data_IF_173345039652
#
_entry.id   IF_173345039652
#
_cell.length_a   1.000
_cell.length_b   1.000
_cell.length_c   1.000
_cell.angle_alpha   90.00
_cell.angle_beta   90.00
_cell.angle_gamma   90.00
#
_symmetry.space_group_name_H-M   'P 1'
#
loop_
_entity.id
_entity.type
_entity.pdbx_description
1 polymer ?
#
# COMPACT_ATOMS: atom_id res chain seq x y z
N UNK A 1 8.32 -10.77 -6.10
CA UNK A 1 9.21 -11.66 -7.12
C UNK A 1 8.59 -11.60 -8.68
N UNK A 2 9.14 -11.08 -9.61
CA UNK A 2 8.95 -11.37 -10.86
C UNK A 2 8.46 -13.09 -11.06
N UNK A 3 7.49 -13.14 -12.19
CA UNK A 3 7.54 -14.23 -13.05
C UNK A 3 8.58 -15.34 -13.52
N UNK A 4 8.73 -15.98 -13.53
CA UNK A 4 9.72 -16.91 -13.76
C UNK A 4 9.29 -18.79 -13.98
N UNK A 5 9.28 -19.30 -15.02
CA UNK A 5 9.00 -20.65 -15.10
C UNK A 5 9.40 -21.51 -14.47
N UNK A 6 10.79 -21.87 -13.35
CA UNK A 6 11.35 -22.61 -12.93
C UNK A 6 11.57 -22.15 -11.23
N UNK A 7 11.59 -20.77 -11.38
CA UNK A 7 11.17 -20.48 -10.07
C UNK A 7 10.16 -19.74 -9.27
N UNK A 8 9.20 -19.44 -10.15
CA UNK A 8 8.36 -18.29 -9.51
C UNK A 8 6.95 -18.71 -10.47
N UNK A 9 6.98 -20.13 -10.65
CA UNK A 9 6.14 -20.23 -12.23
C UNK A 9 4.37 -20.29 -11.47
N UNK A 10 4.04 -20.48 -9.96
CA UNK A 10 3.06 -20.15 -10.05
C UNK A 10 2.56 -18.56 -9.23
N UNK A 11 3.14 -17.30 -9.71
CA UNK A 11 2.65 -16.18 -9.64
C UNK A 11 2.46 -15.54 -11.28
N UNK A 12 0.42 -15.61 -10.73
CA UNK A 12 -0.43 -15.64 -11.41
C UNK A 12 -0.62 -14.14 -11.53
N UNK A 13 -0.27 -13.33 -10.77
CA UNK A 13 -0.64 -12.18 -9.84
C UNK A 13 0.10 -10.65 -11.63
N UNK A 14 1.12 -10.82 -11.66
CA UNK A 14 2.27 -9.66 -12.18
C UNK A 14 3.77 -10.32 -12.92
N UNK A 15 3.68 -10.07 -13.90
CA UNK A 15 4.76 -10.68 -14.50
C UNK A 15 5.83 -9.81 -15.14
N UNK A 16 5.26 -8.40 -14.24
CA UNK A 16 6.55 -7.19 -14.95
C UNK A 16 6.89 -6.45 -13.52
N UNK A 17 8.48 -6.03 -13.67
CA UNK A 17 9.03 -4.87 -12.81
C UNK A 17 8.10 -3.64 -12.67
N UNK A 18 7.82 -3.28 -13.31
CA UNK A 18 6.73 -2.10 -14.03
C UNK A 18 5.32 -2.16 -13.66
N UNK A 19 4.40 -1.94 -13.04
CA UNK A 19 3.09 -1.69 -12.91
C UNK A 19 2.39 -0.96 -12.65
N UNK A 20 0.97 -0.54 -12.91
CA UNK A 20 0.27 0.64 -13.03
C UNK A 20 -0.27 0.18 -11.30
N UNK A 21 -0.38 1.29 -10.89
CA UNK A 21 -0.97 1.65 -9.67
C UNK A 21 -2.36 2.64 -9.18
N UNK A 22 -3.22 1.82 -9.85
CA UNK A 22 -4.71 2.96 -9.41
C UNK A 22 -4.99 2.92 -7.79
N UNK A 23 -5.40 3.23 -7.45
CA UNK A 23 -5.73 3.72 -5.65
C UNK A 23 -7.06 5.08 -5.74
N UNK A 24 -8.65 4.60 -5.45
CA UNK A 24 -9.25 5.20 -5.18
C UNK A 24 -9.72 5.39 -4.08
N UNK A 25 -9.39 6.32 -2.84
CA UNK A 25 -9.99 5.99 -1.96
C UNK A 25 -10.93 7.03 -1.24
N UNK A 26 -12.15 7.06 -0.25
CA UNK A 26 -12.59 8.62 0.05
C UNK A 26 -12.27 8.88 1.71
N UNK A 27 -12.15 9.73 2.26
CA UNK A 27 -11.46 10.30 3.47
C UNK A 27 -12.36 10.97 3.94
N UNK A 28 -13.00 10.87 5.01
CA UNK A 28 -13.79 12.06 6.14
C UNK A 28 -12.47 12.51 6.72
N UNK A 29 -12.69 13.67 7.23
CA UNK A 29 -11.51 14.51 7.85
C UNK A 29 -12.79 15.62 9.08
N UNK A 30 -12.45 15.29 9.98
CA UNK A 30 -12.93 15.63 11.21
C UNK A 30 -12.38 16.30 12.00
N UNK A 31 -12.39 17.97 11.74
CA UNK A 31 -11.80 18.96 12.80
C UNK A 31 -12.16 18.68 14.25
N UNK A 32 -11.70 17.95 15.30
CA UNK A 32 -11.90 18.32 16.79
C UNK A 32 -11.44 19.42 17.39
N UNK A 33 -10.41 19.72 17.02
CA UNK A 33 -9.44 21.06 17.55
C UNK A 33 -8.68 21.80 16.09
N UNK A 34 -8.80 23.48 16.98
CA UNK A 34 -7.93 24.33 15.44
C UNK A 34 -7.03 23.21 15.10
N UNK A 35 -6.10 22.77 15.86
CA UNK A 35 -4.92 22.36 15.17
C UNK A 35 -4.75 20.83 14.86
N UNK A 36 -5.76 20.05 14.95
CA UNK A 36 -6.11 18.79 15.14
C UNK A 36 -7.22 18.11 14.43
N UNK A 37 -6.69 17.23 13.62
CA UNK A 37 -7.91 16.22 12.57
C UNK A 37 -7.92 14.67 12.66
N UNK A 38 -8.91 14.19 12.71
CA UNK A 38 -8.96 12.63 12.35
C UNK A 38 -9.46 12.72 11.21
N UNK A 39 -8.78 12.02 10.71
CA UNK A 39 -9.25 11.35 9.29
C UNK A 39 -9.55 9.73 9.76
N UNK A 40 -10.65 9.75 8.77
CA UNK A 40 -10.90 8.02 8.48
C UNK A 40 -11.18 7.96 7.04
N UNK A 41 -11.29 6.72 6.42
CA UNK A 41 -11.28 6.10 5.44
C UNK A 41 -11.18 4.71 4.66
N UNK A 42 -11.96 5.05 3.69
CA UNK A 42 -11.19 3.49 2.74
C UNK A 42 -10.89 3.37 1.81
N UNK A 43 -9.99 2.82 1.08
CA UNK A 43 -9.23 2.60 -0.18
C UNK A 43 -9.56 1.21 -1.15
N UNK A 44 -9.94 1.63 -2.21
CA UNK A 44 -9.93 0.47 -2.92
C UNK A 44 -8.47 0.48 -4.45
N UNK A 45 -7.48 -0.24 -4.11
CA UNK A 45 -6.33 -0.13 -4.77
C UNK A 45 -6.47 -1.53 -6.17
N UNK A 46 -5.99 -0.97 -7.32
CA UNK A 46 -5.37 -2.16 -7.80
C UNK A 46 -4.13 -2.09 -8.81
N UNK A 47 -3.58 -3.28 -8.86
CA UNK A 47 -2.00 -3.58 -9.12
C UNK A 47 -2.25 -4.19 -10.55
N UNK A 48 -1.15 -3.79 -11.89
CA UNK A 48 -1.79 -4.42 -12.60
C UNK A 48 -0.44 -4.03 -13.64
N UNK A 49 0.37 -4.86 -14.96
CA UNK A 49 1.03 -4.35 -15.71
C UNK A 49 0.52 -3.84 -16.63
N UNK A 50 -1.00 -3.97 -17.10
CA UNK A 50 -1.78 -3.53 -18.15
C UNK A 50 -1.71 -4.35 -19.43
N UNK A 51 -1.44 -5.88 -19.03
CA UNK A 51 -1.42 -6.95 -20.16
C UNK A 51 -0.18 -6.46 -20.65
N UNK A 52 0.96 -6.31 -20.51
CA UNK A 52 2.58 -5.44 -20.92
C UNK A 52 3.25 -6.86 -21.32
N UNK A 53 2.99 -8.00 -20.19
CA UNK A 53 3.60 -9.11 -19.55
C UNK A 53 2.52 -9.72 -18.87
N UNK A 54 3.27 -11.13 -19.71
CA UNK A 54 2.27 -12.35 -18.85
C UNK A 54 3.05 -12.83 -17.54
N UNK A 55 2.27 -13.33 -16.65
CA UNK A 55 1.04 -13.40 -15.93
C UNK A 55 0.63 -11.69 -15.49
N UNK A 56 -0.48 -11.46 -15.86
CA UNK A 56 -1.16 -10.35 -15.53
C UNK A 56 -2.67 -10.43 -15.00
N UNK A 57 -2.75 -11.22 -13.79
CA UNK A 57 -4.22 -11.43 -13.07
C UNK A 57 -4.66 -10.31 -12.36
N UNK A 58 -3.47 -9.45 -12.04
CA UNK A 58 -3.69 -8.51 -11.26
C UNK A 58 -3.67 -8.31 -9.42
N UNK A 59 -4.07 -7.31 -8.73
CA UNK A 59 -3.65 -7.52 -7.66
C UNK A 59 -4.83 -5.81 -7.14
N UNK A 60 -6.39 -6.63 -6.65
CA UNK A 60 -6.73 -5.69 -5.92
C UNK A 60 -7.08 -5.95 -4.57
N UNK A 61 -7.26 -4.99 -3.87
CA UNK A 61 -7.22 -4.58 -2.56
C UNK A 61 -8.15 -3.66 -1.78
N UNK A 62 -8.98 -3.94 -0.80
CA UNK A 62 -9.77 -2.82 -0.21
C UNK A 62 -9.55 -2.89 0.87
N UNK A 63 -8.97 -1.40 1.65
CA UNK A 63 -8.25 -0.98 3.11
C UNK A 63 -9.34 -0.01 3.49
N UNK A 64 -9.00 0.30 5.10
CA UNK A 64 -9.36 0.64 5.73
C UNK A 64 -7.98 1.89 6.30
N UNK A 65 -8.31 2.91 6.55
CA UNK A 65 -7.18 4.16 7.34
C UNK A 65 -7.98 4.53 8.40
N UNK A 66 -7.22 5.26 9.57
CA UNK A 66 -7.62 6.10 10.58
C UNK A 66 -5.98 6.90 10.95
N UNK A 67 -6.13 8.36 10.84
CA UNK A 67 -4.92 8.80 10.66
C UNK A 67 -5.73 10.11 11.79
N UNK A 68 -4.37 10.76 12.60
CA UNK A 68 -4.31 12.27 12.97
C UNK A 68 -3.71 12.70 12.75
N UNK A 69 -3.98 14.33 12.06
CA UNK A 69 -3.65 15.35 10.99
C UNK A 69 -3.29 16.21 12.18
N UNK A 70 -2.36 16.71 12.21
CA UNK A 70 -1.60 17.87 13.24
C UNK A 70 -1.35 19.26 12.25
N UNK A 71 -1.80 20.25 12.10
CA UNK A 71 -1.10 21.22 11.47
C UNK A 71 -0.11 21.92 12.71
N UNK A 72 0.73 22.32 12.44
CA UNK A 72 2.03 23.23 13.04
C UNK A 72 1.58 24.58 12.14
N UNK A 73 2.35 25.77 12.96
CA UNK A 73 1.68 26.97 12.62
C UNK A 73 0.29 27.08 11.94
N UNK A 74 -0.82 26.68 12.41
CA UNK A 74 -1.88 27.23 12.27
C UNK A 74 -2.02 28.61 12.80
N UNK A 75 -1.91 29.60 12.76
CA UNK A 75 -1.95 30.90 13.12
C UNK A 75 -3.74 31.14 13.49
N UNK A 76 -3.81 31.55 14.02
CA UNK A 76 -5.30 31.53 14.89
C UNK A 76 -6.16 32.36 14.09
N UNK A 77 -7.05 32.11 12.70
CA UNK A 77 -8.01 33.08 12.39
C UNK A 77 -9.13 32.56 13.16
N UNK A 78 -8.93 33.45 13.84
CA UNK A 78 -9.84 34.35 14.54
C UNK A 78 -11.26 34.25 13.84
N UNK A 79 -12.27 34.07 13.55
CA UNK A 79 -13.51 35.15 13.45
C UNK A 79 -13.90 36.18 12.40
N UNK A 80 -14.24 35.63 10.99
CA UNK A 80 -14.44 36.87 10.16
C UNK A 80 -14.69 36.58 8.63
N UNK A 81 -15.80 36.18 8.65
CA UNK A 81 -16.73 36.22 7.56
C UNK A 81 -16.39 37.08 6.53
N UNK A 82 -14.93 37.07 5.85
CA UNK A 82 -15.15 38.08 4.89
C UNK A 82 -14.71 36.64 3.59
N UNK A 83 -15.35 37.44 2.89
CA UNK A 83 -14.52 36.86 1.80
C UNK A 83 -13.28 35.94 1.16
N UNK A 84 -13.11 35.08 0.58
CA UNK A 84 -11.62 34.54 0.29
C UNK A 84 -10.71 35.35 -0.42
N UNK A 85 -10.33 36.17 0.42
CA UNK A 85 -8.95 37.01 0.05
C UNK A 85 -8.09 35.96 -0.34
N UNK A 86 -8.03 35.53 -1.84
CA UNK A 86 -7.01 34.57 -2.49
C UNK A 86 -5.50 34.54 -1.25
N UNK A 87 -5.45 33.70 -0.68
CA UNK A 87 -4.51 33.31 0.13
C UNK A 87 -3.29 33.40 -0.56
N UNK A 88 -2.34 33.61 -0.98
CA UNK A 88 -1.02 33.53 -1.30
C UNK A 88 -0.31 32.58 -0.23
N UNK A 89 -0.48 31.16 -0.82
CA UNK A 89 0.40 30.57 0.40
C UNK A 89 1.93 29.88 -0.45
N UNK A 90 2.73 30.74 0.61
CA UNK A 90 4.20 30.50 -0.03
C UNK A 90 4.72 29.08 0.23
N UNK A 91 5.30 28.96 -1.30
CA UNK A 91 5.75 27.28 -1.49
C UNK A 91 6.46 26.47 -0.10
N UNK A 92 5.84 25.62 0.02
CA UNK A 92 6.89 24.62 2.15
C UNK A 92 6.78 23.12 1.50
N UNK A 93 7.73 22.61 2.47
CA UNK A 93 7.73 21.06 2.36
C UNK A 93 6.70 20.84 3.23
N UNK A 94 5.84 19.97 3.09
CA UNK A 94 5.22 19.48 3.98
C UNK A 94 5.93 18.02 3.84
N UNK A 95 5.49 16.99 5.37
CA UNK A 95 5.44 15.46 5.44
C UNK A 95 4.49 14.52 5.85
N UNK A 96 4.13 13.58 5.14
CA UNK A 96 3.14 12.77 4.83
C UNK A 96 3.65 11.68 5.23
N UNK A 97 2.85 11.19 6.24
CA UNK A 97 3.36 9.60 7.46
C UNK A 97 1.98 8.88 6.93
N UNK A 98 2.48 7.41 6.60
CA UNK A 98 1.09 6.74 6.57
C UNK A 98 1.54 5.46 7.05
N UNK A 99 0.74 5.08 8.28
CA UNK A 99 1.46 3.65 8.55
C UNK A 99 -0.42 2.67 8.35
N UNK A 100 -0.03 1.27 8.09
CA UNK A 100 -1.41 0.80 7.74
C UNK A 100 -1.09 -0.34 8.10
N UNK A 101 -2.12 -1.65 8.85
CA UNK A 101 -2.01 -3.05 9.02
C UNK A 101 -3.28 -3.90 8.16
N UNK A 102 -3.00 -4.90 7.51
CA UNK A 102 -3.80 -5.68 7.10
C UNK A 102 -3.70 -7.37 7.53
N UNK A 103 -4.64 -7.64 6.78
CA UNK A 103 -4.72 -9.21 7.40
C UNK A 103 -4.92 -9.59 6.11
N UNK A 104 -4.44 -10.80 5.71
CA UNK A 104 -4.93 -11.88 4.65
C UNK A 104 -4.47 -13.11 4.65
N UNK A 105 -5.06 -14.25 4.40
CA UNK A 105 -4.96 -16.12 3.88
C UNK A 105 -4.34 -16.26 2.29
N UNK A 106 -3.44 -16.97 2.19
CA UNK A 106 -3.00 -17.43 1.36
C UNK A 106 -3.17 -18.85 0.90
N UNK A 107 -3.26 -18.49 -0.34
CA UNK A 107 -3.69 -19.58 -1.00
C UNK A 107 -2.60 -20.25 -2.55
N UNK A 108 -2.35 -21.34 -2.62
CA UNK A 108 -1.93 -21.82 -4.00
C UNK A 108 -2.27 -23.19 -4.46
N UNK A 109 -1.97 -23.25 -5.91
CA UNK A 109 -2.72 -24.46 -6.65
C UNK A 109 -1.30 -25.26 -6.71
N UNK A 110 -1.63 -26.46 -6.78
CA UNK A 110 -0.66 -27.69 -6.48
C UNK A 110 -1.60 -28.45 -7.69
N UNK A 111 -0.59 -29.08 -8.49
CA UNK A 111 -1.09 -30.20 -9.38
C UNK A 111 -2.93 -29.87 -9.95
N UNK A 112 -2.85 -28.33 -10.29
CA UNK A 112 -4.64 -27.79 -10.47
C UNK A 112 -5.60 -27.72 -8.95
N UNK A 113 -4.61 -28.50 -7.70
CA UNK A 113 -5.38 -28.30 -6.51
C UNK A 113 -5.47 -27.15 -6.06
N UNK A 114 -6.67 -26.31 -5.61
CA UNK A 114 -6.36 -24.57 -4.68
C UNK A 114 -6.20 -25.53 -3.45
N UNK A 115 -5.36 -25.15 -2.77
CA UNK A 115 -4.92 -24.90 -1.29
C UNK A 115 -4.97 -23.94 -0.58
N UNK A 116 -5.57 -23.72 0.56
CA UNK A 116 -5.39 -22.58 1.45
C UNK A 116 -4.23 -23.15 2.48
N UNK A 117 -3.16 -22.24 2.65
CA UNK A 117 -2.52 -21.88 3.87
C UNK A 117 -3.37 -22.01 5.16
N UNK A 118 -3.00 -22.67 6.23
CA UNK A 118 -4.14 -22.25 7.22
C UNK A 118 -3.09 -21.12 8.16
N UNK A 119 -4.33 -20.44 8.50
CA UNK A 119 -4.11 -19.07 9.30
C UNK A 119 -4.28 -17.83 8.59
N UNK A 120 -3.93 -16.84 9.10
CA UNK A 120 -4.11 -15.80 8.77
C UNK A 120 -2.65 -14.98 8.89
N UNK A 121 -2.07 -14.30 7.97
CA UNK A 121 -0.78 -13.52 7.73
C UNK A 121 -1.29 -12.04 7.96
N UNK A 122 -0.31 -11.68 8.77
CA UNK A 122 -0.23 -10.03 8.98
C UNK A 122 0.60 -9.17 8.31
N UNK A 123 0.33 -8.26 7.47
CA UNK A 123 0.82 -7.02 6.63
C UNK A 123 0.58 -5.69 7.79
N UNK A 124 1.91 -5.10 7.69
CA UNK A 124 2.48 -3.99 8.10
C UNK A 124 3.49 -3.22 7.11
N UNK A 125 2.62 -1.69 7.14
CA UNK A 125 3.28 -0.75 6.22
C UNK A 125 3.54 0.26 6.34
N UNK A 126 4.34 1.39 6.09
CA UNK A 126 4.69 2.86 6.09
C UNK A 126 5.08 3.17 4.72
N UNK A 127 4.77 4.16 4.78
CA UNK A 127 4.49 5.17 3.59
C UNK A 127 5.14 6.47 4.01
N UNK A 128 6.36 7.21 4.08
CA UNK A 128 6.69 8.32 4.11
C UNK A 128 7.27 9.68 2.81
N UNK A 129 6.18 10.05 2.94
CA UNK A 129 6.27 11.49 1.81
C UNK A 129 6.79 12.68 2.06
N UNK A 130 7.77 13.48 1.87
CA UNK A 130 8.31 14.46 1.53
C UNK A 130 7.63 15.00 0.53
N UNK A 131 6.40 16.45 0.79
CA UNK A 131 6.24 16.80 -0.23
C UNK A 131 6.42 18.27 -0.60
N UNK A 132 6.66 19.29 -1.67
CA UNK A 132 6.56 20.38 -1.63
C UNK A 132 5.84 21.13 -1.98
N UNK A 133 5.22 21.72 -1.96
CA UNK A 133 3.40 22.88 -2.08
C UNK A 133 3.70 23.48 -3.01
N UNK A 134 3.20 23.56 -3.68
CA UNK A 134 4.02 24.63 -5.09
C UNK A 134 3.01 25.86 -5.15
N UNK A 135 1.90 25.24 -4.05
CA UNK A 135 0.81 26.26 -3.58
C UNK A 135 -0.07 25.80 -3.48
N UNK A 136 -2.05 26.44 -3.00
CA UNK A 136 -2.28 25.55 -2.58
C UNK A 136 -3.37 24.52 -3.93
N UNK A 137 -2.86 24.15 -4.99
CA UNK A 137 -3.36 23.47 -6.05
C UNK A 137 -2.40 22.38 -6.23
N UNK A 138 -1.18 22.04 -5.87
CA UNK A 138 -0.39 21.48 -6.40
C UNK A 138 0.97 21.34 -5.38
N UNK A 139 1.21 20.12 -5.36
CA UNK A 139 2.21 19.44 -4.73
C UNK A 139 3.18 18.27 -5.03
N UNK A 140 4.47 18.10 -4.98
CA UNK A 140 5.18 17.22 -5.54
C UNK A 140 6.19 17.00 -4.65
N UNK A 141 6.78 15.30 -5.08
CA UNK A 141 7.48 15.04 -3.78
C UNK A 141 7.83 13.04 -4.40
N UNK A 142 8.56 13.05 -3.46
CA UNK A 142 9.51 11.65 -3.53
C UNK A 142 8.24 10.63 -1.89
N UNK A 143 8.10 9.32 -2.17
CA UNK A 143 8.00 8.50 -1.49
C UNK A 143 8.41 7.09 -0.89
N UNK A 144 8.95 7.20 -0.05
CA UNK A 144 9.80 5.80 0.60
C UNK A 144 8.52 4.83 1.31
N UNK A 145 8.53 3.66 0.57
CA UNK A 145 7.59 2.88 1.18
C UNK A 145 8.49 1.42 1.49
N UNK A 146 8.16 1.13 2.57
CA UNK A 146 8.32 -0.37 3.34
C UNK A 146 7.06 -1.10 3.57
N UNK A 147 6.82 -2.47 3.13
CA UNK A 147 6.23 -3.24 3.84
C UNK A 147 6.70 -4.59 4.18
N UNK A 148 5.91 -4.71 5.54
CA UNK A 148 6.26 -6.29 5.88
C UNK A 148 4.47 -6.86 5.52
N UNK A 149 5.10 -8.38 4.60
CA UNK A 149 3.68 -9.18 4.25
C UNK A 149 4.42 -10.20 5.09
N UNK A 150 3.79 -10.73 6.11
CA UNK A 150 3.93 -12.25 6.96
C UNK A 150 3.40 -13.31 5.70
N UNK A 151 2.42 -13.31 4.97
CA UNK A 151 2.75 -14.21 3.88
C UNK A 151 3.57 -14.39 2.66
N UNK A 152 4.54 -13.67 2.38
CA UNK A 152 5.08 -13.77 1.71
C UNK A 152 6.27 -14.71 1.66
N UNK A 153 6.64 -14.98 0.26
CA UNK A 153 7.54 -16.46 0.52
C UNK A 153 7.23 -17.56 0.87
N UNK A 154 6.19 -17.56 1.98
CA UNK A 154 5.46 -18.99 2.37
C UNK A 154 5.57 -20.07 1.32
N UNK A 155 6.09 -21.05 1.19
CA UNK A 155 6.35 -22.08 0.61
C UNK A 155 6.07 -23.68 1.43
N UNK A 156 5.61 -24.36 0.94
CA UNK A 156 5.53 -25.68 1.24
C UNK A 156 6.63 -26.56 0.91
N UNK A 157 7.07 -27.04 1.80
CA UNK A 157 8.32 -28.39 1.59
C UNK A 157 7.27 -29.68 1.74
N UNK A 158 7.02 -30.72 0.68
CA UNK A 158 6.47 -31.74 0.85
C UNK A 158 7.79 -32.73 1.65
N UNK A 159 7.63 -33.03 2.84
CA UNK A 159 8.06 -33.62 3.16
C UNK A 159 7.80 -35.03 3.10
N UNK A 160 8.60 -36.00 2.87
CA UNK A 160 8.30 -37.68 2.13
C UNK A 160 8.64 -38.11 3.52
N UNK A 161 7.75 -38.53 4.00
CA UNK A 161 7.19 -39.62 5.27
C UNK A 161 7.50 -41.15 4.86
N UNK A 162 8.52 -41.58 5.28
CA UNK A 162 8.82 -42.95 5.14
C UNK A 162 7.29 -44.22 5.49
N UNK A 163 7.66 -44.81 4.45
CA UNK A 163 6.78 -45.98 4.22
C UNK A 163 6.14 -46.15 5.89
N UNK A 164 5.05 -45.78 6.21
CA UNK A 164 4.42 -46.73 7.26
C UNK A 164 3.32 -45.90 8.41
N UNK A 165 3.34 -44.79 7.83
CA UNK A 165 2.57 -43.41 8.72
C UNK A 165 1.81 -42.96 8.09
N UNK A 166 0.15 -42.94 8.22
CA UNK A 166 -1.32 -42.51 7.57
C UNK A 166 -0.84 -40.87 7.50
N UNK A 167 -0.08 -40.38 7.86
CA UNK A 167 -0.31 -39.45 8.17
C UNK A 167 0.63 -38.72 7.74
N UNK A 168 0.60 -37.30 6.49
CA UNK A 168 1.42 -36.58 5.75
C UNK A 168 1.10 -35.50 6.19
N UNK A 169 2.10 -35.17 7.19
CA UNK A 169 2.45 -33.79 8.14
C UNK A 169 2.63 -32.62 7.20
N UNK A 170 1.87 -31.84 6.67
CA UNK A 170 1.82 -30.85 5.73
C UNK A 170 2.54 -29.98 6.58
N UNK A 171 4.28 -29.60 5.89
CA UNK A 171 4.06 -28.56 7.02
C UNK A 171 4.64 -26.85 6.34
N UNK A 172 3.86 -26.12 6.85
CA UNK A 172 4.23 -24.81 5.81
C UNK A 172 5.37 -24.38 6.35
N UNK A 173 6.66 -23.89 5.46
CA UNK A 173 7.69 -22.79 6.14
C UNK A 173 7.55 -21.70 6.01
N UNK A 174 7.62 -20.65 6.86
CA UNK A 174 7.73 -19.40 7.21
C UNK A 174 9.46 -19.04 6.57
N UNK A 175 9.81 -18.47 5.40
CA UNK A 175 11.04 -17.72 5.51
C UNK A 175 11.56 -16.63 6.43
N UNK A 176 12.51 -16.21 6.48
CA UNK A 176 13.64 -14.94 7.31
C UNK A 176 12.83 -14.00 7.02
N UNK A 177 12.71 -12.97 7.97
CA UNK A 177 11.91 -11.15 7.76
C UNK A 177 12.37 -11.01 6.56
N UNK A 178 13.62 -11.25 6.31
CA UNK A 178 14.51 -10.27 5.03
C UNK A 178 13.63 -10.72 4.02
N UNK A 179 12.93 -11.87 4.06
CA UNK A 179 12.35 -12.09 2.52
C UNK A 179 10.81 -11.89 2.48
N UNK A 180 10.14 -11.37 3.73
CA UNK A 180 8.99 -10.89 3.80
C UNK A 180 8.43 -9.23 3.50
N UNK A 181 10.12 -8.11 3.58
CA UNK A 181 9.84 -6.98 3.88
C UNK A 181 10.08 -6.78 2.35
N UNK A 182 9.47 -5.71 1.73
CA UNK A 182 9.65 -4.64 0.46
C UNK A 182 10.00 -3.48 0.49
N UNK A 183 10.85 -2.39 0.10
CA UNK A 183 11.01 -1.37 0.02
C UNK A 183 10.81 -0.87 -0.92
N UNK A 184 10.24 0.24 -1.21
CA UNK A 184 9.60 0.74 -2.67
C UNK A 184 10.17 2.50 -2.61
N UNK A 185 10.19 2.71 -4.00
CA UNK A 185 10.96 4.36 -3.87
C UNK A 185 9.89 5.21 -4.95
N UNK A 186 9.14 5.92 -4.69
CA UNK A 186 8.14 6.53 -6.13
C UNK A 186 8.81 7.99 -6.16
N UNK A 187 7.82 8.60 -7.23
CA UNK A 187 7.73 10.38 -7.29
C UNK A 187 6.05 10.48 -6.90
N UNK A 188 5.96 11.48 -6.66
CA UNK A 188 4.86 12.02 -6.71
C UNK A 188 4.22 12.81 -6.94
N UNK A 189 2.96 13.47 -7.41
CA UNK A 189 2.22 14.52 -8.08
C UNK A 189 1.15 14.73 -7.62
N UNK A 190 0.59 15.78 -7.08
CA UNK A 190 -0.71 15.58 -6.70
C UNK A 190 -1.42 17.28 -6.55
N UNK A 191 -2.77 17.06 -7.49
CA UNK A 191 -3.86 17.86 -7.20
C UNK A 191 -4.73 18.26 -6.34
N UNK A 192 -4.76 19.10 -5.70
CA UNK A 192 -5.49 19.67 -4.25
C UNK A 192 -6.65 20.23 -4.69
N UNK A 193 -7.69 19.85 -4.63
CA UNK A 193 -8.82 20.47 -4.72
C UNK A 193 -9.72 20.85 -3.58
N UNK A 194 -11.04 21.19 -3.37
CA UNK A 194 -11.56 21.67 -1.70
C UNK A 194 -11.67 20.34 -1.07
N UNK A 195 -12.73 19.19 -1.86
CA UNK A 195 -13.02 18.24 -1.69
C UNK A 195 -12.16 17.09 -1.90
N UNK A 196 -11.35 17.17 -2.24
CA UNK A 196 -11.25 15.83 -2.79
C UNK A 196 -8.90 15.92 -3.66
N UNK A 197 -8.67 15.56 -3.58
CA UNK A 197 -7.08 15.50 -4.13
C UNK A 197 -7.05 14.55 -5.08
N UNK A 198 -6.61 14.63 -6.19
CA UNK A 198 -6.18 13.39 -6.93
C UNK A 198 -4.39 13.21 -7.21
N UNK A 199 -4.31 12.32 -7.12
CA UNK A 199 -2.43 11.88 -6.98
C UNK A 199 -2.42 10.66 -8.14
N UNK A 200 -0.79 11.28 -8.43
CA UNK A 200 -0.56 10.34 -9.32
C UNK A 200 1.09 9.95 -8.47
N UNK A 201 1.54 8.47 -8.78
CA UNK A 201 2.88 7.81 -8.52
C UNK A 201 3.52 7.18 -9.25
N UNK A 202 4.33 7.11 -9.84
CA UNK A 202 5.66 6.47 -10.12
C UNK A 202 6.89 5.71 -9.63
N UNK A 203 6.92 4.26 -9.10
CA UNK A 203 7.86 4.31 -8.73
C UNK A 203 8.65 2.58 -8.98
N UNK A 204 9.53 2.20 -7.74
CA UNK A 204 10.40 0.99 -8.35
C UNK A 204 10.32 0.52 -7.22
N UNK A 205 10.49 -1.02 -6.61
CA UNK A 205 10.84 -1.75 -6.07
C UNK A 205 11.73 -2.57 -5.43
#
# INVERSE_FOLDING_TARGET
KQYDEHSNWYNDAIGSKINAYINLGFVLNWQFYPQWKLAAGVDFTHFSNGNTRYPNGGLNTIGGRVGIVRTFNAEDKASGAIAPKRLYIKPHVSYDLLVYGATRKRGFVKEGIPTLVPGSFGIVGLNFAPMYNLGYKFRVGASLDGVYDGSANVYREDVIVEYGSSSSKREFLKPGIQHQLALGLSGRAEYVMPYFTIGVGMGAN
#
